data_IF_360177796680
#
_entry.id   IF_360177796680
#
_cell.length_a   1.000
_cell.length_b   1.000
_cell.length_c   1.000
_cell.angle_alpha   90.00
_cell.angle_beta   90.00
_cell.angle_gamma   90.00
#
_symmetry.space_group_name_H-M   'P 1'
#
loop_
_entity.id
_entity.type
_entity.pdbx_description
1 polymer ?
#
# COMPACT_ATOMS: atom_id res chain seq x y z
N UNK A 1 54.80 -25.01 -83.97
CA UNK A 1 53.66 -23.97 -84.25
C UNK A 1 52.42 -25.21 -82.88
N UNK A 2 52.58 -25.24 -82.46
CA UNK A 2 51.70 -26.01 -80.72
C UNK A 2 50.62 -25.44 -80.65
N UNK A 3 49.43 -25.68 -80.83
CA UNK A 3 48.08 -25.37 -80.35
C UNK A 3 48.12 -26.11 -78.70
N UNK A 4 47.59 -25.27 -78.13
CA UNK A 4 46.94 -25.18 -76.92
C UNK A 4 45.40 -25.48 -76.92
N UNK A 5 44.64 -26.37 -76.41
CA UNK A 5 43.51 -26.81 -76.50
C UNK A 5 42.90 -26.39 -75.20
N UNK A 6 41.83 -24.75 -75.01
CA UNK A 6 41.44 -25.18 -73.28
C UNK A 6 40.10 -26.44 -73.32
N UNK A 7 40.17 -26.49 -71.40
CA UNK A 7 39.33 -27.77 -71.18
C UNK A 7 38.12 -27.30 -70.71
N UNK A 8 36.70 -27.72 -71.55
CA UNK A 8 35.68 -26.57 -70.91
C UNK A 8 35.40 -27.21 -69.74
N UNK A 9 34.85 -26.23 -68.91
CA UNK A 9 34.57 -26.05 -67.59
C UNK A 9 33.43 -26.31 -67.48
N UNK A 10 32.52 -27.56 -67.73
CA UNK A 10 31.06 -27.44 -67.11
C UNK A 10 31.19 -28.15 -65.94
N UNK A 11 30.13 -27.42 -64.96
CA UNK A 11 29.44 -27.82 -63.45
C UNK A 11 29.86 -27.54 -62.27
N UNK A 12 29.99 -26.46 -62.39
CA UNK A 12 30.61 -25.77 -60.81
C UNK A 12 29.31 -24.65 -60.51
N UNK A 13 28.66 -24.31 -61.62
CA UNK A 13 27.91 -23.00 -61.11
C UNK A 13 26.06 -23.62 -60.17
N UNK A 14 26.03 -25.24 -59.84
CA UNK A 14 24.48 -25.55 -59.69
C UNK A 14 24.69 -25.92 -57.82
N UNK A 15 26.23 -26.68 -57.66
CA UNK A 15 26.60 -26.76 -56.42
C UNK A 15 26.33 -25.26 -55.20
N UNK A 16 26.63 -24.55 -55.81
CA UNK A 16 27.15 -23.10 -54.62
C UNK A 16 25.84 -22.31 -54.38
N UNK A 17 25.37 -22.42 -55.63
CA UNK A 17 23.56 -21.49 -55.58
C UNK A 17 22.78 -22.31 -54.41
N UNK A 18 22.77 -23.72 -54.49
CA UNK A 18 22.14 -24.26 -53.07
C UNK A 18 22.67 -24.24 -51.44
N UNK A 19 24.09 -24.43 -51.84
CA UNK A 19 24.86 -24.09 -50.18
C UNK A 19 24.71 -22.66 -50.17
N UNK A 20 23.87 -21.66 -50.70
CA UNK A 20 24.07 -20.37 -50.13
C UNK A 20 22.90 -19.64 -49.84
N UNK A 21 21.84 -20.78 -50.52
CA UNK A 21 20.18 -20.76 -49.89
C UNK A 21 20.16 -21.14 -49.07
N UNK A 22 21.03 -22.50 -48.30
CA UNK A 22 20.33 -22.89 -47.31
C UNK A 22 21.63 -21.77 -45.98
N UNK A 23 22.28 -21.67 -46.63
CA UNK A 23 22.63 -20.46 -45.41
C UNK A 23 21.81 -19.04 -44.80
N UNK A 24 20.99 -18.94 -45.73
CA UNK A 24 20.21 -17.74 -45.75
C UNK A 24 18.77 -18.31 -44.78
N UNK A 25 18.40 -19.72 -44.91
CA UNK A 25 17.73 -20.31 -43.96
C UNK A 25 17.39 -20.31 -42.75
N UNK A 26 18.46 -19.89 -42.22
CA UNK A 26 19.16 -20.52 -41.18
C UNK A 26 19.10 -19.10 -40.15
N UNK A 27 19.03 -18.18 -40.41
CA UNK A 27 19.39 -16.91 -40.00
C UNK A 27 17.82 -16.16 -39.32
N UNK A 28 16.97 -16.95 -39.72
CA UNK A 28 15.78 -16.06 -39.48
C UNK A 28 14.91 -16.71 -37.93
N UNK A 29 16.10 -17.37 -37.32
CA UNK A 29 15.76 -18.05 -35.54
C UNK A 29 15.90 -16.26 -35.35
N UNK A 30 15.41 -15.49 -35.63
CA UNK A 30 15.22 -14.34 -34.46
C UNK A 30 14.60 -14.74 -33.43
N UNK A 31 15.59 -14.62 -32.16
CA UNK A 31 14.49 -15.29 -30.67
C UNK A 31 14.03 -13.45 -30.90
N UNK A 32 12.77 -14.28 -30.73
CA UNK A 32 11.53 -13.21 -30.09
C UNK A 32 12.23 -13.23 -28.57
N UNK A 33 12.91 -12.10 -27.95
CA UNK A 33 12.61 -11.77 -26.86
C UNK A 33 11.50 -12.04 -26.09
N UNK A 34 10.94 -12.69 -25.90
CA UNK A 34 9.50 -12.93 -24.71
C UNK A 34 9.91 -11.77 -23.85
N UNK A 35 9.21 -10.15 -24.43
CA UNK A 35 8.96 -9.28 -22.60
C UNK A 35 8.43 -9.94 -21.92
N UNK A 36 9.50 -10.65 -20.94
CA UNK A 36 8.80 -10.71 -19.46
C UNK A 36 7.83 -9.58 -18.90
N UNK A 37 6.64 -10.45 -19.26
CA UNK A 37 5.50 -9.54 -18.57
C UNK A 37 5.59 -9.15 -16.91
N UNK A 38 5.61 -7.66 -17.16
CA UNK A 38 5.98 -6.93 -16.04
C UNK A 38 4.87 -7.34 -14.99
N UNK A 39 5.08 -7.65 -13.50
CA UNK A 39 4.32 -8.49 -12.63
C UNK A 39 3.36 -7.62 -12.22
N UNK A 40 2.21 -7.83 -12.75
CA UNK A 40 1.03 -7.14 -12.75
C UNK A 40 0.72 -6.90 -10.56
N UNK A 41 1.09 -5.95 -10.35
CA UNK A 41 1.17 -5.59 -8.85
C UNK A 41 0.19 -4.59 -8.36
N UNK A 42 -0.36 -4.73 -6.72
CA UNK A 42 -1.01 -3.92 -6.11
C UNK A 42 -0.12 -3.43 -4.93
N UNK A 43 0.36 -2.38 -4.30
CA UNK A 43 0.17 -1.84 -3.04
C UNK A 43 -0.59 -2.25 -1.68
N UNK A 44 -0.09 -3.36 -0.78
CA UNK A 44 -1.41 -3.35 0.74
C UNK A 44 -0.44 -2.86 1.92
N UNK A 45 -0.88 -2.15 2.57
CA UNK A 45 -0.31 -1.86 4.30
C UNK A 45 -1.60 -2.45 5.10
N UNK A 46 -1.35 -3.12 5.82
CA UNK A 46 -2.50 -3.47 7.13
C UNK A 46 -1.64 -3.02 8.34
N UNK A 47 -2.85 -1.99 8.84
CA UNK A 47 -2.90 -1.71 9.91
C UNK A 47 -3.73 -2.02 11.16
N UNK A 48 -3.48 -2.46 12.27
CA UNK A 48 -4.47 -2.34 13.96
C UNK A 48 -4.89 -1.37 14.21
N UNK A 49 -5.90 -0.81 13.90
CA UNK A 49 -6.49 0.32 14.29
C UNK A 49 -7.77 0.08 15.30
N UNK A 50 -8.04 -1.41 15.90
CA UNK A 50 -9.14 -1.86 16.71
C UNK A 50 -8.63 -1.78 17.93
N UNK A 51 -9.34 -0.88 18.92
CA UNK A 51 -9.04 -0.46 20.44
C UNK A 51 -8.63 -1.67 21.28
N UNK A 52 -8.83 -2.50 21.38
CA UNK A 52 -8.74 -4.16 21.27
C UNK A 52 -6.84 -4.14 22.13
N UNK A 53 -6.76 -5.10 23.11
CA UNK A 53 -5.79 -5.56 23.96
C UNK A 53 -5.16 -6.47 23.00
N UNK A 54 -5.95 -6.71 22.36
CA UNK A 54 -5.57 -8.16 21.55
C UNK A 54 -4.84 -7.89 20.34
N UNK A 55 -4.29 -8.98 20.27
CA UNK A 55 -3.10 -8.66 18.86
C UNK A 55 -3.24 -9.66 17.97
N UNK A 56 -3.01 -9.54 16.79
CA UNK A 56 -4.15 -10.22 15.51
C UNK A 56 -2.89 -10.63 14.23
N UNK A 57 -3.11 -12.13 14.12
CA UNK A 57 -2.43 -12.41 12.68
C UNK A 57 -3.15 -12.16 11.91
N UNK A 58 -2.33 -11.48 10.58
CA UNK A 58 -3.03 -11.36 9.54
C UNK A 58 -2.79 -12.69 8.23
N UNK A 59 -4.25 -13.07 7.35
CA UNK A 59 -3.93 -13.95 6.22
C UNK A 59 -4.30 -13.38 4.89
N UNK A 60 -3.57 -13.26 3.86
CA UNK A 60 -3.99 -13.10 2.69
C UNK A 60 -4.21 -14.67 2.00
N UNK A 61 -5.54 -14.64 0.92
CA UNK A 61 -5.65 -15.87 0.33
C UNK A 61 -5.04 -17.12 1.21
N UNK A 62 -5.19 -16.76 2.52
CA UNK A 62 -5.07 -18.27 3.52
C UNK A 62 -3.78 -18.02 4.17
N UNK A 63 -2.48 -17.56 3.32
CA UNK A 63 -1.51 -17.24 3.61
C UNK A 63 -1.31 -16.51 5.37
N UNK A 64 -0.47 -16.62 6.11
CA UNK A 64 -0.04 -15.72 7.30
C UNK A 64 1.18 -14.86 6.66
N UNK A 65 1.05 -13.19 6.59
CA UNK A 65 1.77 -12.35 6.00
C UNK A 65 2.60 -11.92 6.94
N UNK A 66 1.80 -11.91 8.47
CA UNK A 66 2.79 -11.04 9.57
C UNK A 66 3.54 -12.52 10.35
N UNK A 67 4.74 -11.98 10.66
CA UNK A 67 6.13 -12.74 11.64
C UNK A 67 5.53 -12.57 12.47
N UNK A 68 5.04 -11.51 13.67
CA UNK A 68 4.26 -11.22 15.04
C UNK A 68 2.76 -10.93 14.68
N UNK A 69 2.33 -11.10 15.61
CA UNK A 69 0.87 -10.75 15.52
C UNK A 69 0.81 -8.86 16.01
N UNK A 70 0.11 -8.35 15.17
CA UNK A 70 -0.23 -7.02 15.54
C UNK A 70 -0.99 -6.42 16.20
N UNK A 71 -0.11 -5.65 17.55
CA UNK A 71 -0.96 -4.91 18.80
C UNK A 71 -1.39 -4.04 18.15
N UNK A 72 -2.73 -3.67 19.00
CA UNK A 72 -2.76 -2.12 18.81
C UNK A 72 -2.30 -1.31 17.85
N UNK A 73 -2.74 -0.48 17.40
CA UNK A 73 -1.75 0.30 16.51
C UNK A 73 -0.78 0.13 15.40
N UNK A 74 -0.34 -1.57 15.80
CA UNK A 74 0.78 -2.25 15.13
C UNK A 74 0.52 -1.75 13.69
N UNK A 75 1.63 -2.04 12.48
CA UNK A 75 1.60 -1.90 11.25
C UNK A 75 2.22 -3.18 10.20
N UNK A 76 2.00 -3.50 9.03
CA UNK A 76 2.35 -3.92 8.33
C UNK A 76 3.00 -2.82 7.21
N UNK A 77 3.90 -2.62 6.72
CA UNK A 77 4.58 -1.85 5.09
C UNK A 77 3.92 -2.49 4.25
N UNK A 78 3.71 -1.10 3.19
CA UNK A 78 3.71 -2.27 2.02
C UNK A 78 4.22 -3.36 1.43
N UNK A 79 3.43 -4.57 0.86
CA UNK A 79 4.08 -5.06 -0.06
C UNK A 79 3.31 -5.74 -1.17
N UNK A 80 3.77 -6.49 -2.20
CA UNK A 80 3.11 -6.54 -3.17
C UNK A 80 2.01 -7.69 -2.92
N UNK A 81 0.87 -7.51 -3.45
CA UNK A 81 -0.16 -8.62 -3.83
C UNK A 81 -0.66 -8.46 -5.20
N UNK A 82 -0.95 -9.76 -5.88
CA UNK A 82 -1.68 -9.67 -7.29
C UNK A 82 -2.80 -8.76 -7.21
N UNK A 83 -3.31 -8.06 -7.99
CA UNK A 83 -4.56 -7.23 -8.05
C UNK A 83 -5.68 -8.27 -8.23
N UNK A 84 -7.05 -8.09 -8.34
CA UNK A 84 -8.52 -8.53 -8.47
C UNK A 84 -8.59 -8.66 -7.00
N UNK A 85 -9.69 -9.51 -6.82
CA UNK A 85 -10.05 -10.17 -5.17
C UNK A 85 -9.05 -11.22 -5.19
N UNK A 86 -8.95 -10.65 -3.64
CA UNK A 86 -8.42 -10.93 -2.74
C UNK A 86 -9.06 -11.46 -1.11
N UNK A 87 -8.86 -11.95 -0.02
CA UNK A 87 -9.24 -12.48 0.71
C UNK A 87 -8.48 -11.88 1.76
N UNK A 88 -9.02 -11.61 2.99
CA UNK A 88 -8.05 -10.79 3.88
C UNK A 88 -8.83 -10.95 5.32
N UNK A 89 -7.92 -12.16 6.03
CA UNK A 89 -8.26 -12.80 7.76
C UNK A 89 -7.75 -12.10 8.99
N UNK A 90 -8.56 -12.02 9.52
CA UNK A 90 -7.79 -11.73 10.81
C UNK A 90 -8.07 -12.78 11.84
N UNK A 91 -7.03 -13.30 12.91
CA UNK A 91 -7.08 -14.21 14.19
C UNK A 91 -6.68 -13.58 14.92
N UNK A 92 -7.07 -14.07 16.22
CA UNK A 92 -6.33 -13.59 17.29
C UNK A 92 -4.52 -14.14 17.24
N UNK A 93 -3.56 -13.77 18.34
CA UNK A 93 -2.04 -13.98 17.90
C UNK A 93 -2.09 -15.62 18.64
N UNK A 94 -2.94 -15.99 19.25
CA UNK A 94 -3.25 -17.35 19.96
C UNK A 94 -4.21 -17.91 19.19
N UNK A 95 -4.99 -17.89 18.22
CA UNK A 95 -5.73 -19.08 17.76
C UNK A 95 -5.75 -18.84 16.11
N UNK A 96 -6.29 -19.82 15.54
CA UNK A 96 -6.58 -19.87 14.19
C UNK A 96 -7.86 -19.72 13.88
N UNK A 97 -8.87 -19.67 14.36
CA UNK A 97 -10.27 -18.86 14.57
C UNK A 97 -10.34 -17.47 14.25
N UNK A 98 -11.01 -17.60 12.83
CA UNK A 98 -11.62 -16.09 12.17
C UNK A 98 -12.35 -15.61 12.76
N UNK A 99 -12.01 -14.45 13.41
CA UNK A 99 -12.73 -13.03 13.81
C UNK A 99 -13.31 -12.08 12.80
N UNK A 100 -12.30 -12.15 11.78
CA UNK A 100 -13.17 -11.29 10.87
C UNK A 100 -12.49 -11.72 9.37
N UNK A 101 -13.05 -12.18 8.25
CA UNK A 101 -12.96 -12.50 7.49
C UNK A 101 -13.55 -11.34 5.96
N UNK A 102 -12.83 -10.81 5.22
CA UNK A 102 -13.56 -9.66 4.18
C UNK A 102 -12.68 -10.21 2.79
N UNK A 103 -13.60 -9.46 1.76
CA UNK A 103 -12.82 -10.17 0.20
C UNK A 103 -12.89 -8.42 -0.07
N UNK A 104 -11.94 -8.15 -0.23
CA UNK A 104 -11.17 -6.80 -0.80
C UNK A 104 -11.05 -6.96 -2.37
N UNK A 105 -11.36 -5.75 -3.57
CA UNK A 105 -10.93 -5.79 -4.34
C UNK A 105 -9.62 -5.19 -4.63
N UNK A 106 -8.39 -5.30 -5.44
CA UNK A 106 -7.40 -4.78 -5.69
C UNK A 106 -7.12 -4.45 -7.18
N UNK A 107 -6.89 -3.12 -7.27
CA UNK A 107 -6.71 -2.65 -8.87
C UNK A 107 -5.30 -2.70 -9.09
N UNK A 108 -4.72 -3.04 -10.08
CA UNK A 108 -3.13 -3.09 -10.85
C UNK A 108 -2.48 -1.50 -10.00
N UNK A 109 -1.24 -1.48 -9.58
CA UNK A 109 -0.57 -0.45 -9.76
C UNK A 109 -0.71 0.60 -8.86
N UNK A 110 -1.98 -0.23 -7.73
CA UNK A 110 -2.81 0.95 -6.84
C UNK A 110 -1.92 0.35 -5.34
N UNK A 111 -2.19 1.59 -4.64
CA UNK A 111 -1.54 1.16 -2.92
C UNK A 111 -2.93 1.36 -2.47
N UNK A 112 -2.94 0.56 -1.53
CA UNK A 112 -3.98 0.83 -0.38
C UNK A 112 -3.53 0.00 1.50
N UNK A 113 -4.36 1.00 2.23
CA UNK A 113 -4.35 0.87 3.41
C UNK A 113 -5.77 -0.21 3.83
N UNK A 114 -5.23 -1.14 4.60
CA UNK A 114 -6.09 -1.47 5.37
C UNK A 114 -6.26 -1.26 6.88
N UNK A 115 -7.26 -1.13 6.90
CA UNK A 115 -7.42 -0.84 8.50
C UNK A 115 -8.58 -2.27 9.55
N UNK A 116 -7.83 -2.89 10.14
CA UNK A 116 -8.66 -3.08 11.27
C UNK A 116 -9.37 -2.37 12.31
N UNK A 117 -10.25 -2.10 12.27
CA UNK A 117 -10.82 -1.27 13.00
C UNK A 117 -12.52 -2.03 13.91
N UNK A 118 -13.09 -1.44 14.87
CA UNK A 118 -14.18 -1.21 15.75
C UNK A 118 -13.51 -2.26 16.60
N UNK A 119 -14.86 -2.14 17.86
CA UNK A 119 -14.83 -3.07 19.21
C UNK A 119 -14.41 -4.82 18.60
N UNK A 120 -13.68 -5.24 19.83
CA UNK A 120 -13.50 -7.29 19.81
C UNK A 120 -15.16 -7.68 19.45
N UNK A 121 -16.02 -7.45 19.46
CA UNK A 121 -17.21 -7.84 19.30
C UNK A 121 -18.00 -7.58 17.90
N UNK A 122 -17.61 -6.68 17.50
CA UNK A 122 -17.71 -6.29 16.26
C UNK A 122 -17.11 -5.33 15.27
N UNK A 123 -15.67 -6.33 15.31
CA UNK A 123 -14.57 -6.10 14.49
C UNK A 123 -14.74 -5.84 12.85
N UNK A 124 -14.55 -4.67 12.21
CA UNK A 124 -14.71 -4.69 10.76
C UNK A 124 -13.20 -4.18 10.22
N UNK A 125 -13.67 -4.07 9.11
CA UNK A 125 -12.73 -3.68 7.90
C UNK A 125 -12.78 -2.05 7.39
N UNK A 126 -11.84 -1.22 7.13
CA UNK A 126 -11.77 0.26 6.67
C UNK A 126 -10.48 -0.40 5.32
N UNK A 127 -10.79 0.01 3.98
CA UNK A 127 -9.66 0.11 2.93
C UNK A 127 -10.14 1.35 2.12
N UNK A 128 -8.74 2.34 2.10
CA UNK A 128 -8.92 3.64 1.47
C UNK A 128 -7.15 3.12 0.33
N UNK A 129 -7.37 3.80 -0.68
CA UNK A 129 -7.22 4.06 -1.66
C UNK A 129 -5.91 5.16 -1.32
N UNK A 130 -4.37 4.86 -1.48
CA UNK A 130 -3.51 5.55 -1.36
C UNK A 130 -2.69 6.56 -2.85
N UNK A 131 -3.13 7.62 -2.99
CA UNK A 131 -2.81 8.14 -4.00
C UNK A 131 -0.83 8.69 -3.41
N UNK A 132 0.16 7.49 -3.75
CA UNK A 132 1.00 8.05 -3.09
C UNK A 132 1.88 8.73 -4.86
N UNK A 133 1.38 8.85 -5.76
CA UNK A 133 1.66 9.60 -6.92
C UNK A 133 1.57 11.23 -6.93
N UNK A 134 2.63 11.75 -5.79
CA UNK A 134 2.64 12.57 -5.72
C UNK A 134 4.19 13.73 -6.39
N UNK A 135 3.75 14.72 -7.13
CA UNK A 135 4.46 15.60 -7.66
C UNK A 135 5.51 16.64 -6.92
N UNK A 136 4.83 16.67 -6.15
CA UNK A 136 4.65 17.60 -4.39
C UNK A 136 5.88 17.15 -4.31
N UNK A 137 7.52 17.17 -4.57
CA UNK A 137 8.83 17.17 -3.73
C UNK A 137 8.89 18.08 -2.83
N UNK A 138 8.41 19.66 -2.75
CA UNK A 138 8.90 20.26 -1.96
C UNK A 138 8.13 20.23 -0.65
N UNK A 139 6.71 19.60 -0.42
CA UNK A 139 6.07 20.11 0.76
C UNK A 139 6.06 18.40 1.20
N UNK A 140 5.59 17.92 2.46
CA UNK A 140 4.95 16.73 2.65
C UNK A 140 3.63 17.26 2.41
N UNK A 141 2.64 15.68 1.97
CA UNK A 141 1.48 15.70 2.08
C UNK A 141 0.92 14.60 2.98
N UNK A 142 0.03 15.14 3.92
CA UNK A 142 -0.77 14.78 5.06
C UNK A 142 -1.96 14.10 4.69
N UNK A 143 -2.89 13.26 5.32
CA UNK A 143 -4.03 12.96 5.55
C UNK A 143 -4.70 12.57 6.94
N UNK A 144 -6.04 12.38 7.21
CA UNK A 144 -6.31 12.50 8.57
C UNK A 144 -7.18 11.61 8.26
N UNK A 145 -7.78 10.48 9.31
CA UNK A 145 -8.63 9.98 9.34
C UNK A 145 -9.01 9.35 10.58
N UNK A 146 -10.28 9.70 10.84
CA UNK A 146 -11.16 8.78 12.43
C UNK A 146 -11.36 7.74 11.96
N UNK A 147 -10.71 6.66 13.03
CA UNK A 147 -10.92 5.17 13.06
C UNK A 147 -11.72 5.12 14.91
N UNK A 148 -11.89 6.23 15.12
CA UNK A 148 -12.61 6.10 17.16
C UNK A 148 -14.27 5.75 17.04
N UNK A 149 -14.63 4.64 16.97
CA UNK A 149 -15.83 4.24 16.60
C UNK A 149 -17.33 4.99 17.88
N UNK A 150 -16.54 5.22 18.78
CA UNK A 150 -17.81 6.22 19.91
C UNK A 150 -17.55 7.61 19.93
N UNK A 151 -16.79 8.24 18.81
CA UNK A 151 -16.56 9.78 18.16
C UNK A 151 -17.82 10.12 17.50
N UNK A 152 -18.11 11.11 17.25
CA UNK A 152 -19.26 12.32 16.54
C UNK A 152 -18.80 12.00 15.23
N UNK A 153 -17.54 13.23 15.81
CA UNK A 153 -16.79 13.56 14.52
C UNK A 153 -15.13 14.44 15.43
N UNK A 154 -14.19 14.51 14.66
CA UNK A 154 -13.00 14.86 15.26
C UNK A 154 -12.53 15.11 14.41
N UNK A 155 -11.61 16.58 14.65
CA UNK A 155 -10.62 17.50 13.85
C UNK A 155 -9.12 17.16 14.23
N UNK A 156 -7.92 17.26 13.41
CA UNK A 156 -6.98 17.50 13.07
C UNK A 156 -6.63 19.26 13.56
N UNK A 157 -5.94 19.50 14.10
CA UNK A 157 -5.34 21.11 14.95
C UNK A 157 -3.85 20.78 14.99
N UNK A 158 -3.08 21.73 14.82
CA UNK A 158 -1.94 21.95 14.94
C UNK A 158 -2.20 22.63 16.30
N UNK A 159 -0.71 22.01 17.24
CA UNK A 159 -1.44 22.60 18.61
C UNK A 159 -0.99 24.15 18.93
N UNK A 160 -2.06 24.68 19.86
CA UNK A 160 -1.38 26.33 19.48
C UNK A 160 -1.74 27.28 18.34
N UNK A 161 -2.13 26.47 17.42
CA UNK A 161 -2.57 26.84 15.92
C UNK A 161 -3.51 26.59 15.01
N UNK A 162 -3.35 26.65 13.94
CA UNK A 162 -5.08 26.23 13.12
C UNK A 162 -5.31 25.26 13.28
N UNK A 163 -6.50 24.93 12.56
CA UNK A 163 -7.49 23.83 12.07
C UNK A 163 -6.44 23.02 10.81
N UNK A 164 -5.88 21.87 11.06
CA UNK A 164 -5.06 21.26 9.47
C UNK A 164 -6.20 20.44 9.10
N UNK A 165 -6.79 20.13 9.19
CA UNK A 165 -8.11 18.81 8.83
C UNK A 165 -9.60 19.16 9.59
N UNK A 166 -10.11 20.02 8.76
CA UNK A 166 -11.90 19.66 9.38
C UNK A 166 -12.27 18.44 9.76
N UNK A 167 -13.39 18.62 10.37
CA UNK A 167 -13.70 17.63 11.55
C UNK A 167 -14.51 16.67 10.54
N UNK A 168 -14.19 15.05 10.53
CA UNK A 168 -13.80 13.96 9.93
C UNK A 168 -15.14 12.85 10.82
N UNK A 169 -16.02 12.09 10.55
CA UNK A 169 -16.92 11.52 10.94
C UNK A 169 -16.34 9.93 11.21
N UNK A 170 -16.26 9.25 11.83
CA UNK A 170 -16.16 7.87 12.38
C UNK A 170 -16.46 6.84 10.59
N UNK A 171 -14.75 6.61 10.34
CA UNK A 171 -14.34 5.82 9.36
C UNK A 171 -14.40 6.92 7.97
N UNK A 172 -13.95 8.19 8.35
CA UNK A 172 -14.26 8.91 7.06
C UNK A 172 -12.72 10.06 7.36
N UNK A 173 -11.99 10.31 5.98
CA UNK A 173 -11.12 10.53 5.96
C UNK A 173 -10.93 11.72 5.28
N UNK A 174 -9.73 12.55 5.28
CA UNK A 174 -9.50 13.73 4.17
C UNK A 174 -8.55 12.67 2.65
N UNK A 175 -8.40 13.94 2.02
CA UNK A 175 -7.43 13.54 0.44
C UNK A 175 -6.30 14.00 1.31
N UNK A 176 -5.36 13.84 0.56
CA UNK A 176 -3.84 13.94 0.83
C UNK A 176 -3.56 16.03 0.45
N UNK A 177 -3.62 16.33 1.62
CA UNK A 177 -2.90 17.71 1.12
C UNK A 177 -1.91 18.38 1.55
N UNK A 178 -0.89 18.86 1.14
CA UNK A 178 0.39 19.79 1.23
C UNK A 178 0.95 20.46 2.66
N UNK A 179 1.41 20.53 3.35
CA UNK A 179 1.81 21.10 4.48
C UNK A 179 3.27 21.28 4.46
N UNK A 180 3.39 22.19 5.31
CA UNK A 180 5.00 22.97 5.31
C UNK A 180 5.67 21.98 6.28
N UNK A 181 7.39 21.43 5.55
CA UNK A 181 7.78 20.93 5.97
C UNK A 181 8.79 21.35 7.26
N UNK A 182 8.51 20.52 7.95
CA UNK A 182 8.71 21.03 10.11
C UNK A 182 8.59 20.01 11.03
N UNK A 183 8.71 20.14 12.23
CA UNK A 183 8.10 19.34 13.14
C UNK A 183 6.94 19.90 13.63
N UNK A 184 5.71 19.03 14.04
CA UNK A 184 4.80 19.85 14.33
C UNK A 184 4.08 19.19 15.61
N UNK A 185 3.80 19.50 16.17
CA UNK A 185 2.47 19.22 17.34
C UNK A 185 1.42 19.11 17.10
N UNK A 186 0.85 18.03 17.17
CA UNK A 186 -0.85 18.03 16.50
C UNK A 186 -1.82 17.75 17.74
N UNK A 187 -3.16 18.06 17.92
CA UNK A 187 -4.10 18.00 18.92
C UNK A 187 -5.21 17.54 17.84
N UNK A 188 -5.60 16.40 18.33
CA UNK A 188 -7.37 15.91 18.30
C UNK A 188 -8.30 16.16 19.48
N UNK A 189 -9.27 17.18 18.29
CA UNK A 189 -9.65 18.05 18.87
C UNK A 189 -11.55 17.14 18.67
N UNK A 190 -12.85 17.43 19.94
CA UNK A 190 -14.07 17.54 19.72
C UNK A 190 -14.40 18.49 19.03
N UNK A 191 -14.78 18.76 17.51
CA UNK A 191 -15.23 20.45 16.93
C UNK A 191 -16.46 20.76 17.63
N UNK A 192 -17.65 19.98 18.88
CA UNK A 192 -18.58 20.44 18.95
C UNK A 192 -18.51 20.97 20.27
N UNK A 193 -17.06 20.77 21.74
CA UNK A 193 -17.10 21.24 22.20
C UNK A 193 -15.39 22.08 22.93
N UNK A 194 -14.66 22.07 21.56
CA UNK A 194 -13.35 22.57 21.65
C UNK A 194 -12.70 21.80 22.05
N UNK A 195 -12.98 20.50 22.83
CA UNK A 195 -11.85 19.77 23.86
C UNK A 195 -10.64 19.47 23.24
N UNK A 196 -9.66 19.52 23.87
CA UNK A 196 -8.55 18.36 23.27
C UNK A 196 -8.54 17.21 23.91
N UNK A 197 -8.76 15.95 23.17
CA UNK A 197 -8.58 15.15 23.00
C UNK A 197 -7.97 13.72 23.47
N UNK A 198 -6.40 14.14 23.24
CA UNK A 198 -4.77 13.61 22.43
C UNK A 198 -4.19 14.80 21.83
N UNK A 199 -3.10 14.25 22.19
CA UNK A 199 -1.96 15.66 21.77
C UNK A 199 -0.94 14.81 21.18
N UNK A 200 -0.07 14.80 19.76
CA UNK A 200 0.93 14.31 19.36
C UNK A 200 1.76 14.88 18.99
N UNK A 201 2.88 15.28 20.06
CA UNK A 201 3.97 15.89 19.57
C UNK A 201 5.01 15.46 19.23
N UNK A 202 6.21 16.74 18.41
CA UNK A 202 7.61 16.18 17.87
C UNK A 202 7.24 14.94 16.63
N UNK A 203 6.50 15.65 15.88
CA UNK A 203 6.37 15.19 14.58
C UNK A 203 7.32 16.14 13.57
N UNK A 204 8.23 15.35 12.92
CA UNK A 204 9.02 16.00 12.15
C UNK A 204 8.55 15.18 10.70
N UNK A 205 7.99 16.15 9.90
CA UNK A 205 7.27 15.78 8.31
C UNK A 205 7.76 16.37 7.42
N UNK A 206 9.10 15.46 6.65
CA UNK A 206 10.01 16.12 5.67
C UNK A 206 9.13 15.90 4.39
N UNK A 207 9.99 17.02 3.49
CA UNK A 207 9.29 17.16 2.04
C UNK A 207 9.46 16.17 1.38
N UNK A 208 8.71 15.73 0.82
CA UNK A 208 8.68 14.46 -0.75
C UNK A 208 7.77 13.54 0.12
N UNK A 209 6.96 13.31 1.47
CA UNK A 209 6.61 12.09 2.11
C UNK A 209 5.26 12.16 2.08
N UNK A 210 5.03 11.16 2.05
CA UNK A 210 3.07 11.18 2.63
C UNK A 210 2.81 10.39 3.58
N UNK A 211 2.11 11.13 4.36
CA UNK A 211 1.76 10.67 5.94
C UNK A 211 0.49 10.49 5.87
N UNK A 212 -0.36 9.35 6.53
CA UNK A 212 -1.43 9.25 7.46
C UNK A 212 -1.52 9.47 8.76
N UNK A 213 -2.07 10.28 9.29
CA UNK A 213 -2.45 10.82 10.83
C UNK A 213 -3.93 10.03 10.92
N UNK A 214 -3.98 8.89 11.78
CA UNK A 214 -5.53 8.30 12.54
C UNK A 214 -5.49 8.76 13.84
N UNK A 215 -6.48 8.68 13.76
CA UNK A 215 -6.91 8.94 15.12
C UNK A 215 -7.50 7.54 15.47
N UNK A 216 -6.87 6.49 16.71
CA UNK A 216 -7.72 5.59 17.02
C UNK A 216 -7.60 4.94 18.47
N UNK A 217 -8.33 4.24 18.84
CA UNK A 217 -8.68 4.11 20.35
C UNK A 217 -10.15 4.55 20.50
N UNK A 218 -10.98 4.56 21.92
CA UNK A 218 -12.11 4.83 21.70
C UNK A 218 -12.14 5.81 23.17
N UNK A 219 -13.11 6.38 23.01
CA UNK A 219 -13.42 7.66 23.93
C UNK A 219 -13.53 7.32 25.35
N UNK A 220 -14.56 6.35 25.28
CA UNK A 220 -14.84 5.70 27.08
C UNK A 220 -14.40 4.27 26.85
N UNK A 221 -12.95 4.06 27.07
CA UNK A 221 -12.58 2.34 26.94
C UNK A 221 -13.18 1.93 28.35
N UNK A 222 -13.07 0.60 28.20
CA UNK A 222 -13.12 -0.19 28.97
C UNK A 222 -11.85 -1.15 29.65
N UNK A 223 -11.75 -1.53 30.42
CA UNK A 223 -10.79 -2.39 30.78
C UNK A 223 -9.91 -2.96 29.60
N UNK A 224 -10.32 -3.37 28.99
CA UNK A 224 -9.78 -4.31 27.68
C UNK A 224 -9.76 -3.55 26.39
N UNK A 225 -9.96 -2.21 26.64
CA UNK A 225 -9.29 -1.23 25.17
C UNK A 225 -8.49 0.00 25.29
N UNK A 226 -7.87 0.32 24.40
CA UNK A 226 -7.32 1.65 24.44
C UNK A 226 -7.95 2.67 23.75
N UNK A 227 -7.51 3.51 24.68
CA UNK A 227 -8.12 4.73 24.57
C UNK A 227 -7.27 5.92 23.35
N UNK A 228 -7.88 6.75 23.12
CA UNK A 228 -7.73 7.35 22.00
C UNK A 228 -6.53 8.35 22.10
N UNK A 229 -6.05 7.64 21.12
CA UNK A 229 -4.66 8.40 20.44
C UNK A 229 -4.50 9.00 19.15
N UNK A 230 -3.57 10.21 18.43
CA UNK A 230 -2.75 10.06 17.16
C UNK A 230 -1.71 9.13 16.83
N UNK A 231 -1.87 8.26 15.46
CA UNK A 231 -0.75 7.90 15.00
C UNK A 231 -0.07 8.88 13.90
N UNK A 232 0.80 8.22 13.76
CA UNK A 232 1.61 8.75 12.28
C UNK A 232 1.81 7.81 11.70
N UNK A 233 1.74 7.77 10.12
CA UNK A 233 1.85 6.31 9.52
C UNK A 233 2.63 7.04 8.00
N UNK A 234 3.72 6.57 7.76
CA UNK A 234 4.83 6.96 6.67
C UNK A 234 3.79 6.20 5.67
N UNK A 235 3.24 6.56 4.80
CA UNK A 235 2.81 6.17 3.93
C UNK A 235 4.11 6.31 2.03
N UNK A 236 4.83 6.90 2.22
CA UNK A 236 6.04 7.01 1.17
C UNK A 236 7.41 8.09 2.20
#
# INVERSE_FOLDING_TARGET
>A
MRIFTLPKLKHIGRFNALVLLSLAALSLNSCSKKEEATPQVSGLSVINASPTLATYNVYLNDAKVNSAALPFSGSLSYFQISPGANTIKFTSGSSTESLLTKVISLEQDKAYSYFLIDRANKLDGLMVTDDLNTTNSEKPLIRFINLVPDATTLSLVQTGGAEVVAAKAYKAFSTFAPVDAKTYSFDLKDPATGAVISTLGNITLNAGNVYTIIAAGVLNPSDKEQTVMLKVITNR
#
